data_IF_446767044603
#
_entry.id   IF_446767044603
#
_cell.length_a   1.000
_cell.length_b   1.000
_cell.length_c   1.000
_cell.angle_alpha   90.00
_cell.angle_beta   90.00
_cell.angle_gamma   90.00
#
_symmetry.space_group_name_H-M   'P 1'
#
loop_
_entity.id
_entity.type
_entity.pdbx_description
1 polymer ?
#
# COMPACT_ATOMS: atom_id res chain seq x y z
N UNK A 1 32.08 31.48 5.91
CA UNK A 1 32.31 32.69 4.71
C UNK A 1 30.53 32.85 4.11
N UNK A 2 30.47 31.15 3.53
CA UNK A 2 29.44 31.34 2.76
C UNK A 2 28.00 31.95 3.32
N UNK A 3 27.44 31.31 4.32
CA UNK A 3 26.30 31.69 5.46
C UNK A 3 26.63 33.41 5.55
N UNK A 4 27.60 34.23 5.67
CA UNK A 4 27.87 35.83 5.56
C UNK A 4 27.72 36.41 4.33
N UNK A 5 28.04 35.90 3.38
CA UNK A 5 27.21 35.97 1.75
C UNK A 5 25.87 35.97 1.63
N UNK A 6 25.55 34.87 2.08
CA UNK A 6 24.12 34.48 2.08
C UNK A 6 23.16 35.56 2.35
N UNK A 7 23.59 35.77 3.88
CA UNK A 7 23.10 36.94 4.82
C UNK A 7 23.30 38.12 3.75
N UNK A 8 24.04 39.11 3.34
CA UNK A 8 24.63 39.82 2.68
C UNK A 8 23.34 40.07 1.36
N UNK A 9 23.45 38.90 0.66
CA UNK A 9 22.40 38.99 0.01
C UNK A 9 21.16 38.86 0.07
N UNK A 10 20.83 38.37 1.12
CA UNK A 10 19.08 38.52 2.12
C UNK A 10 18.90 39.90 2.60
N UNK A 11 19.59 40.22 2.91
CA UNK A 11 19.48 41.69 3.76
C UNK A 11 18.98 42.35 3.29
N UNK A 12 18.58 42.74 1.62
CA UNK A 12 18.25 43.77 0.96
C UNK A 12 16.75 43.62 1.10
N UNK A 13 16.31 42.05 1.49
CA UNK A 13 14.76 41.79 1.41
C UNK A 13 14.40 41.97 3.27
N UNK A 14 15.10 42.26 3.67
CA UNK A 14 15.05 42.65 5.60
C UNK A 14 14.04 43.67 5.64
N UNK A 15 13.15 43.39 7.27
CA UNK A 15 11.96 44.24 7.18
C UNK A 15 12.58 46.10 7.98
N UNK A 16 12.53 46.66 7.54
CA UNK A 16 13.32 48.06 8.00
C UNK A 16 11.99 48.95 8.49
N UNK A 17 11.88 49.92 9.23
CA UNK A 17 10.70 50.75 9.64
C UNK A 17 9.80 51.36 8.56
N UNK A 18 10.91 51.84 7.22
CA UNK A 18 10.72 52.55 6.15
C UNK A 18 9.84 51.63 5.02
N UNK A 19 10.00 50.17 5.62
CA UNK A 19 9.52 49.58 4.46
C UNK A 19 8.26 48.70 5.17
N UNK A 20 8.40 48.80 6.10
CA UNK A 20 7.32 47.53 7.29
C UNK A 20 5.63 47.40 6.56
N UNK A 21 4.94 49.20 6.31
CA UNK A 21 3.97 49.31 6.24
C UNK A 21 3.36 48.39 4.71
N UNK A 22 4.61 48.45 4.01
CA UNK A 22 4.24 47.95 2.26
C UNK A 22 4.58 46.65 2.46
N UNK A 23 5.30 45.89 3.85
CA UNK A 23 5.35 44.87 3.52
C UNK A 23 3.98 44.42 4.17
N UNK A 24 4.12 44.77 5.22
CA UNK A 24 2.60 44.40 5.91
C UNK A 24 1.63 44.16 4.80
N UNK A 25 1.08 45.09 4.19
CA UNK A 25 0.34 44.81 3.27
C UNK A 25 0.12 44.20 2.14
N UNK A 26 1.85 44.00 1.61
CA UNK A 26 2.13 42.76 0.99
C UNK A 26 1.64 41.49 1.31
N UNK A 27 2.00 41.19 2.68
CA UNK A 27 1.80 39.92 3.48
C UNK A 27 0.23 39.58 3.54
N UNK A 28 -0.45 40.85 3.93
CA UNK A 28 -1.96 40.45 3.95
C UNK A 28 -2.80 40.59 3.31
N UNK A 29 -2.83 41.67 2.05
CA UNK A 29 -3.67 41.95 1.18
C UNK A 29 -3.36 41.04 0.12
N UNK A 30 -1.88 41.33 -0.90
CA UNK A 30 -1.42 40.34 -2.05
C UNK A 30 -1.29 39.17 -2.39
N UNK A 31 -0.64 38.67 -1.09
CA UNK A 31 -0.30 37.11 -1.01
C UNK A 31 -1.57 36.62 -0.65
N UNK A 32 -2.72 36.79 -0.44
CA UNK A 32 -3.77 36.20 0.11
C UNK A 32 -5.12 36.08 -0.96
N UNK A 33 -4.70 37.31 -1.62
CA UNK A 33 -5.78 37.54 -2.93
C UNK A 33 -5.83 36.47 -3.57
N UNK A 34 -4.54 35.72 -4.03
CA UNK A 34 -3.98 34.47 -4.78
C UNK A 34 -4.19 33.13 -4.41
N UNK A 35 -4.68 33.41 -3.16
CA UNK A 35 -5.32 32.15 -2.18
C UNK A 35 -6.83 31.49 -1.87
N UNK A 36 -7.81 32.32 -3.04
CA UNK A 36 -8.95 31.85 -3.06
C UNK A 36 -8.62 30.74 -3.68
N UNK A 37 -8.18 28.98 -3.21
CA UNK A 37 -7.81 28.19 -3.89
C UNK A 37 -8.80 27.10 -2.43
N UNK A 38 -10.27 27.25 -2.98
CA UNK A 38 -11.13 26.84 -3.02
C UNK A 38 -10.84 25.37 -3.73
N UNK A 39 -10.36 24.26 -2.75
CA UNK A 39 -9.94 23.15 -3.58
C UNK A 39 -10.70 22.56 -4.61
N UNK A 40 -10.66 22.89 -5.58
CA UNK A 40 -11.82 22.19 -7.52
C UNK A 40 -12.13 20.72 -6.74
N UNK A 41 -13.70 20.85 -6.53
CA UNK A 41 -14.27 19.81 -5.71
C UNK A 41 -13.83 18.54 -6.95
N UNK A 42 -13.45 17.47 -5.82
CA UNK A 42 -13.50 16.14 -6.30
C UNK A 42 -13.92 15.79 -6.63
N UNK A 43 -14.31 15.06 -8.44
CA UNK A 43 -15.46 14.43 -8.85
C UNK A 43 -15.45 13.65 -8.30
N UNK A 44 -17.07 13.12 -7.64
CA UNK A 44 -17.11 11.86 -7.07
C UNK A 44 -16.84 10.24 -7.43
N UNK A 45 -16.70 10.38 -8.69
CA UNK A 45 -15.51 9.39 -9.51
C UNK A 45 -13.99 8.83 -9.50
N UNK A 46 -13.90 10.10 -8.64
CA UNK A 46 -12.41 10.16 -8.03
C UNK A 46 -12.71 9.78 -6.61
N UNK A 47 -13.27 10.48 -6.08
CA UNK A 47 -13.88 9.83 -4.33
C UNK A 47 -13.65 8.91 -4.11
N UNK A 48 -14.46 7.66 -5.09
CA UNK A 48 -15.09 6.39 -5.14
C UNK A 48 -13.69 5.65 -5.45
N UNK A 49 -13.01 5.98 -6.28
CA UNK A 49 -11.41 5.44 -6.95
C UNK A 49 -10.26 5.48 -5.38
N UNK A 50 -10.59 6.49 -5.35
CA UNK A 50 -9.37 6.87 -3.69
C UNK A 50 -10.24 5.65 -2.62
N UNK A 51 -11.44 5.62 -2.00
CA UNK A 51 -12.44 5.29 -1.43
C UNK A 51 -11.53 3.31 -1.69
N UNK A 52 -11.49 2.88 -2.82
CA UNK A 52 -11.43 1.54 -3.29
C UNK A 52 -9.98 1.30 -3.08
N UNK A 53 -9.18 2.42 -3.19
CA UNK A 53 -7.59 2.05 -3.48
C UNK A 53 -7.40 2.01 -1.77
N UNK A 54 -7.68 2.95 -0.98
CA UNK A 54 -8.06 2.91 0.47
C UNK A 54 -8.18 1.10 0.98
N UNK A 55 -9.23 1.13 0.98
CA UNK A 55 -9.84 -0.23 1.22
C UNK A 55 -8.91 -1.69 0.78
N UNK A 56 -8.74 -1.35 -0.25
CA UNK A 56 -7.24 -2.69 -0.70
C UNK A 56 -6.07 -2.87 0.29
N UNK A 57 -5.62 -1.56 0.66
CA UNK A 57 -4.62 -1.15 1.26
C UNK A 57 -4.55 -1.79 2.68
N UNK A 58 -3.60 -2.47 3.40
CA UNK A 58 -3.47 -3.06 4.76
C UNK A 58 -3.69 -2.36 5.82
N UNK A 59 -4.30 -2.05 6.66
CA UNK A 59 -4.74 -1.23 8.01
C UNK A 59 -3.34 -0.71 8.43
N UNK A 60 -2.34 -1.69 8.44
CA UNK A 60 -0.97 -1.53 9.11
C UNK A 60 -0.25 -1.62 8.44
N UNK A 61 0.82 -0.72 8.77
CA UNK A 61 1.93 -0.65 7.17
C UNK A 61 2.17 0.74 6.77
N UNK A 62 3.70 0.71 6.11
CA UNK A 62 3.96 2.07 5.74
C UNK A 62 3.22 1.93 4.60
N UNK A 63 2.11 3.36 4.12
CA UNK A 63 1.81 3.48 2.71
C UNK A 63 2.63 3.94 2.01
N UNK A 64 3.48 3.11 1.23
CA UNK A 64 3.94 3.54 -0.32
C UNK A 64 2.95 4.29 -0.91
N UNK A 65 3.04 5.92 -1.11
CA UNK A 65 2.27 6.64 -1.59
C UNK A 65 2.01 6.59 -3.02
N UNK A 66 1.19 7.30 -4.29
CA UNK A 66 1.43 7.36 -5.66
C UNK A 66 2.19 7.51 -6.14
N UNK A 67 3.36 8.45 -5.12
CA UNK A 67 4.61 9.22 -6.07
C UNK A 67 5.80 7.99 -5.73
N UNK A 68 5.40 6.86 -4.95
CA UNK A 68 6.01 5.62 -5.32
C UNK A 68 5.80 5.23 -7.23
N UNK A 69 6.13 6.58 -8.17
CA UNK A 69 6.73 6.03 -9.04
C UNK A 69 7.96 4.89 -9.53
N UNK A 70 7.32 3.79 -9.62
CA UNK A 70 9.23 2.46 -9.81
C UNK A 70 9.80 3.51 -10.88
N UNK A 71 10.39 4.04 -10.59
CA UNK A 71 11.83 4.26 -11.65
C UNK A 71 12.39 3.04 -11.46
N UNK A 72 11.81 2.02 -12.14
CA UNK A 72 12.64 0.84 -12.79
C UNK A 72 13.53 1.04 -13.15
N UNK A 73 14.48 1.34 -12.39
CA UNK A 73 15.82 1.05 -13.22
C UNK A 73 16.18 -0.09 -13.16
N UNK A 74 16.56 -1.02 -14.21
CA UNK A 74 16.85 -2.24 -14.40
C UNK A 74 17.70 -2.75 -13.35
N UNK A 75 18.64 -2.19 -12.79
CA UNK A 75 19.39 -2.40 -11.31
C UNK A 75 18.53 -2.93 -10.22
N UNK A 76 17.22 -2.19 -10.15
CA UNK A 76 16.43 -2.98 -8.78
C UNK A 76 16.22 -3.96 -9.38
N UNK A 77 15.61 -4.58 -10.79
CA UNK A 77 15.08 -6.04 -10.15
C UNK A 77 15.88 -7.01 -9.73
N UNK A 78 17.07 -6.42 -9.95
CA UNK A 78 18.36 -7.42 -9.35
C UNK A 78 18.45 -7.31 -7.90
N UNK A 79 17.16 -6.75 -7.27
CA UNK A 79 17.45 -6.57 -5.50
C UNK A 79 16.18 -7.51 -4.88
N UNK A 80 15.02 -7.72 -6.37
CA UNK A 80 13.88 -8.03 -5.30
C UNK A 80 14.08 -10.01 -5.03
N UNK A 81 14.83 -10.17 -5.50
CA UNK A 81 15.68 -11.83 -5.40
C UNK A 81 16.26 -11.81 -3.09
N UNK A 82 15.83 -10.60 -2.52
CA UNK A 82 16.53 -10.87 -1.20
C UNK A 82 15.67 -11.59 -0.57
N UNK A 83 14.19 -12.27 -1.28
CA UNK A 83 13.44 -12.85 -0.31
C UNK A 83 13.33 -14.34 -0.95
N UNK A 84 14.19 -14.46 -2.08
CA UNK A 84 14.50 -15.88 -2.42
C UNK A 84 16.06 -16.98 -2.16
N UNK A 85 17.01 -15.61 -1.87
CA UNK A 85 18.71 -15.82 -1.45
C UNK A 85 18.72 -16.61 -0.06
N UNK A 86 17.54 -17.16 0.80
CA UNK A 86 18.00 -17.61 1.76
C UNK A 86 18.76 -18.36 2.26
N UNK A 87 19.23 -18.94 3.08
CA UNK A 87 20.20 -20.23 3.08
C UNK A 87 19.11 -21.35 3.62
N UNK A 88 19.85 -22.60 2.99
CA UNK A 88 19.20 -23.91 3.19
C UNK A 88 18.75 -24.32 4.12
N UNK A 89 19.70 -23.88 5.38
CA UNK A 89 19.18 -24.17 6.53
C UNK A 89 17.92 -23.28 7.28
N UNK A 90 17.68 -22.32 6.37
CA UNK A 90 16.24 -21.03 6.88
C UNK A 90 15.47 -21.38 6.20
N UNK A 91 15.38 -22.22 5.06
CA UNK A 91 14.01 -22.42 4.28
C UNK A 91 13.73 -23.73 4.81
N UNK A 92 14.48 -24.63 5.43
CA UNK A 92 14.20 -26.03 6.05
C UNK A 92 12.96 -25.87 7.39
N UNK A 93 14.09 -24.50 8.19
CA UNK A 93 13.07 -24.08 9.48
C UNK A 93 11.71 -24.10 8.87
N UNK A 94 11.97 -22.74 8.31
CA UNK A 94 10.55 -22.07 7.66
C UNK A 94 9.68 -23.09 7.29
N UNK A 95 10.13 -24.36 6.33
CA UNK A 95 9.16 -25.78 5.80
C UNK A 95 8.31 -26.30 7.44
N UNK A 96 9.39 -26.93 8.40
CA UNK A 96 9.67 -27.44 9.15
C UNK A 96 8.28 -26.76 10.09
N UNK A 97 8.08 -25.39 10.10
CA UNK A 97 7.30 -24.55 10.97
C UNK A 97 5.87 -23.81 10.24
N UNK A 98 5.89 -23.89 9.19
CA UNK A 98 4.67 -23.60 8.54
C UNK A 98 3.94 -24.49 7.31
N UNK A 99 4.96 -25.31 7.11
CA UNK A 99 4.57 -26.49 6.00
C UNK A 99 4.50 -26.51 4.85
N UNK A 100 5.20 -25.00 4.59
CA UNK A 100 5.04 -24.33 3.17
C UNK A 100 6.37 -24.03 2.73
N UNK A 101 6.97 -24.09 1.30
CA UNK A 101 7.93 -24.19 0.69
C UNK A 101 8.15 -22.76 0.26
N UNK A 102 7.49 -21.88 0.00
CA UNK A 102 7.00 -20.86 -0.81
C UNK A 102 6.10 -19.88 -0.30
N UNK A 103 6.20 -18.47 0.18
CA UNK A 103 4.88 -17.71 0.54
C UNK A 103 3.85 -17.70 -0.14
N UNK A 104 3.73 -18.22 -1.12
CA UNK A 104 2.54 -17.97 -2.04
C UNK A 104 1.21 -19.12 -2.06
N UNK A 105 2.00 -20.22 -1.33
CA UNK A 105 1.09 -21.54 -1.18
C UNK A 105 0.89 -21.90 -0.07
N UNK A 106 -0.76 -22.28 0.33
CA UNK A 106 -1.80 -22.81 1.37
C UNK A 106 -0.17 -23.50 2.49
N UNK A 107 -0.41 -23.63 2.82
CA UNK A 107 -0.29 -24.11 4.46
C UNK A 107 -0.60 -25.95 4.27
N UNK A 108 0.22 -26.89 4.91
CA UNK A 108 -0.32 -28.22 4.20
C UNK A 108 -1.55 -28.44 5.44
N UNK A 109 -1.04 -27.75 6.62
CA UNK A 109 -2.85 -28.08 7.51
C UNK A 109 -3.93 -27.79 6.90
N UNK A 110 -4.23 -26.28 6.03
CA UNK A 110 -5.34 -26.17 5.23
C UNK A 110 -5.17 -26.90 3.92
N UNK A 111 -4.46 -27.66 3.56
CA UNK A 111 -4.90 -28.74 2.17
C UNK A 111 -5.54 -29.46 2.89
N UNK A 112 -4.69 -30.47 3.90
CA UNK A 112 -5.43 -31.28 4.25
C UNK A 112 -6.69 -31.56 4.97
N UNK A 113 -6.98 -29.98 5.61
CA UNK A 113 -8.53 -29.93 6.27
C UNK A 113 -9.54 -30.07 4.65
N UNK A 114 -9.04 -29.11 3.52
CA UNK A 114 -9.44 -29.14 2.35
C UNK A 114 -10.07 -30.66 1.59
N UNK A 115 -9.00 -31.12 2.02
CA UNK A 115 -9.15 -32.37 1.68
C UNK A 115 -9.85 -33.50 2.24
N UNK A 116 -10.28 -33.42 3.53
CA UNK A 116 -10.86 -34.33 4.41
C UNK A 116 -12.50 -33.82 4.16
N UNK A 117 -12.63 -32.60 3.85
CA UNK A 117 -13.76 -32.17 2.88
C UNK A 117 -14.21 -32.07 2.44
N UNK A 118 -13.47 -32.42 1.35
CA UNK A 118 -14.22 -32.79 -0.15
C UNK A 118 -14.50 -34.45 0.21
N UNK A 119 -13.57 -35.22 0.56
CA UNK A 119 -14.09 -36.87 0.89
C UNK A 119 -15.68 -36.79 1.76
N UNK A 120 -15.50 -36.28 2.73
CA UNK A 120 -16.86 -36.11 2.99
C UNK A 120 -18.07 -35.48 2.24
N UNK A 121 -17.95 -34.53 1.54
CA UNK A 121 -18.84 -34.22 0.60
C UNK A 121 -19.28 -35.45 -0.45
N UNK A 122 -18.12 -36.20 -1.19
CA UNK A 122 -18.17 -37.30 -1.77
C UNK A 122 -19.07 -38.83 -1.04
N UNK A 123 -18.93 -38.55 0.31
CA UNK A 123 -19.87 -39.75 0.98
C UNK A 123 -21.04 -39.61 1.46
N UNK A 124 -21.74 -38.11 1.32
CA UNK A 124 -22.78 -37.53 1.49
C UNK A 124 -23.70 -37.72 -0.15
N UNK A 125 -22.72 -37.35 -0.89
CA UNK A 125 -23.29 -37.06 -2.26
C UNK A 125 -23.32 -38.72 -2.73
N UNK A 126 -22.86 -39.97 -2.55
CA UNK A 126 -23.16 -41.38 -2.33
C UNK A 126 -24.15 -41.98 -1.62
N UNK A 127 -24.42 -41.20 -0.41
CA UNK A 127 -25.53 -41.93 0.46
C UNK A 127 -26.98 -41.42 -0.27
N UNK A 128 -26.79 -39.93 -0.64
CA UNK A 128 -28.00 -39.53 -1.08
C UNK A 128 -28.66 -41.03 -2.73
N UNK A 129 -27.59 -40.74 -3.69
CA UNK A 129 -27.66 -41.74 -4.71
C UNK A 129 -28.66 -42.86 -4.11
N UNK A 130 -27.92 -43.62 -3.07
CA UNK A 130 -28.29 -45.13 -2.74
C UNK A 130 -29.39 -45.10 -2.45
N UNK A 131 -30.01 -43.90 -1.92
CA UNK A 131 -31.65 -43.43 -1.06
C UNK A 131 -32.33 -42.96 -2.40
N UNK A 132 -31.85 -42.73 -3.32
CA UNK A 132 -32.90 -42.08 -4.17
C UNK A 132 -33.02 -43.17 -5.47
N UNK A 133 -32.72 -44.43 -5.23
CA UNK A 133 -33.29 -45.57 -6.15
C UNK A 133 -33.76 -46.86 -5.30
N UNK A 134 -34.45 -46.70 -3.82
CA UNK A 134 -35.46 -47.33 -2.74
C UNK A 134 -36.23 -46.55 -2.84
N UNK A 135 -36.81 -45.77 -4.08
CA UNK A 135 -38.71 -45.02 -3.86
C UNK A 135 -39.78 -46.69 -4.41
N UNK A 136 -40.24 -46.88 -4.11
CA UNK A 136 -41.25 -47.82 -3.93
C UNK A 136 -42.45 -47.70 -5.39
N UNK A 137 -42.63 -48.74 -6.08
CA UNK A 137 -43.59 -49.26 -7.03
C UNK A 137 -45.27 -48.61 -6.86
#
# INVERSE_FOLDING_TARGET
MRALVDLYHQSATFITPANLSDKIDEAFIYRTANKSRLNPEKPLSKILYDLKVRRAFPKFGEKLGPTFKRTRSPAVLKYEDWSEERSPREQQVFRTLHGVYNRAKPGYDALMDEQASAEKGEEDEQQQETQGEQGPL
#
